data_IF_091429646102
#
_entry.id   IF_091429646102
#
_cell.length_a   1.000
_cell.length_b   1.000
_cell.length_c   1.000
_cell.angle_alpha   90.00
_cell.angle_beta   90.00
_cell.angle_gamma   90.00
#
_symmetry.space_group_name_H-M   'P 1'
#
loop_
_entity.id
_entity.type
_entity.pdbx_description
1 polymer ?
#
# COMPACT_ATOMS: atom_id res chain seq x y z
N UNK A 1 -7.54 -26.75 16.27
CA UNK A 1 -6.67 -26.34 16.97
C UNK A 1 -5.51 -25.99 15.60
N UNK A 2 -5.97 -24.89 14.93
CA UNK A 2 -4.44 -24.43 13.87
C UNK A 2 -4.29 -23.12 14.02
N UNK A 3 -4.33 -22.39 15.33
CA UNK A 3 -3.63 -20.87 15.05
C UNK A 3 -2.84 -20.53 14.34
N UNK A 4 -2.86 -19.74 13.01
CA UNK A 4 -2.01 -18.95 11.81
C UNK A 4 -1.83 -17.65 12.87
N UNK A 5 -0.65 -17.56 13.23
CA UNK A 5 -0.26 -16.29 13.31
C UNK A 5 0.20 -15.09 11.66
N UNK A 6 -0.09 -13.89 11.47
CA UNK A 6 1.11 -13.45 10.04
C UNK A 6 1.02 -12.08 10.43
N UNK A 7 2.89 -12.09 10.71
CA UNK A 7 3.41 -10.87 10.96
C UNK A 7 3.70 -10.25 9.60
N UNK A 8 3.07 -9.05 9.15
CA UNK A 8 3.16 -8.85 7.79
C UNK A 8 4.12 -7.91 7.92
N UNK A 9 3.93 -6.59 8.27
CA UNK A 9 5.10 -5.55 7.43
C UNK A 9 5.46 -4.84 8.86
N UNK A 10 6.87 -4.63 8.51
CA UNK A 10 7.54 -3.19 9.13
C UNK A 10 7.58 -1.88 8.15
N UNK A 11 7.70 -1.08 8.86
CA UNK A 11 7.57 0.18 7.79
C UNK A 11 8.82 1.13 8.23
N UNK A 12 9.66 1.74 7.70
CA UNK A 12 10.26 2.68 7.05
C UNK A 12 9.91 4.02 6.85
N UNK A 13 9.60 5.38 7.54
CA UNK A 13 9.08 6.33 7.07
C UNK A 13 10.75 7.51 7.21
N UNK A 14 10.91 7.95 5.78
CA UNK A 14 11.72 8.47 5.94
C UNK A 14 11.48 10.30 5.48
N UNK A 15 11.11 10.82 6.62
CA UNK A 15 10.87 12.45 6.19
C UNK A 15 11.85 13.18 7.48
N UNK A 16 11.94 14.20 6.58
CA UNK A 16 12.95 15.19 6.96
C UNK A 16 12.77 15.59 8.75
N UNK A 17 11.60 15.11 9.06
CA UNK A 17 11.34 15.12 10.78
C UNK A 17 10.56 14.47 11.37
N UNK A 18 10.60 12.68 10.77
CA UNK A 18 10.28 12.59 11.55
C UNK A 18 10.78 10.60 11.50
N UNK A 19 11.56 10.36 12.19
CA UNK A 19 12.04 8.99 12.16
C UNK A 19 11.02 8.11 13.04
N UNK A 20 9.84 7.61 12.23
CA UNK A 20 9.23 5.90 12.63
C UNK A 20 9.86 4.89 12.56
N UNK A 21 10.55 4.04 13.40
CA UNK A 21 10.82 2.87 13.22
C UNK A 21 10.17 2.29 13.95
N UNK A 22 9.44 1.01 13.37
CA UNK A 22 8.88 0.51 13.99
C UNK A 22 6.98 0.36 14.23
N UNK A 23 6.59 0.13 13.04
CA UNK A 23 4.97 -0.17 13.19
C UNK A 23 4.89 -2.09 13.10
N UNK A 24 4.79 -3.08 13.66
CA UNK A 24 4.31 -4.07 12.71
C UNK A 24 2.77 -3.97 12.04
N UNK A 25 2.42 -4.27 10.92
CA UNK A 25 0.87 -4.25 11.11
C UNK A 25 0.51 -5.59 11.19
N UNK A 26 -0.22 -5.67 11.82
CA UNK A 26 -0.39 -7.27 11.96
C UNK A 26 -2.37 -7.33 11.53
N UNK A 27 -2.41 -7.97 10.52
CA UNK A 27 -3.25 -8.02 10.03
C UNK A 27 -4.65 -9.19 10.85
N UNK A 28 -5.52 -8.62 11.63
CA UNK A 28 -6.44 -9.25 12.13
C UNK A 28 -7.62 -9.57 11.66
N UNK A 29 -7.87 -10.76 11.05
CA UNK A 29 -9.17 -11.50 10.47
C UNK A 29 -10.25 -10.77 9.76
N UNK A 30 -10.39 -10.56 8.50
CA UNK A 30 -11.25 -10.48 7.62
C UNK A 30 -12.24 -11.41 8.08
N UNK A 31 -13.29 -11.61 8.47
CA UNK A 31 -14.51 -12.47 8.29
C UNK A 31 -15.05 -13.51 7.44
N UNK A 32 -15.33 -13.90 7.24
CA UNK A 32 -16.54 -14.80 6.21
C UNK A 32 -17.84 -14.26 6.04
N UNK A 33 -18.01 -13.34 4.90
CA UNK A 33 -19.20 -12.41 4.88
C UNK A 33 -19.47 -11.23 4.96
N UNK A 34 -19.13 -10.53 3.38
CA UNK A 34 -19.35 -9.11 3.81
C UNK A 34 -18.34 -8.12 3.78
N UNK A 35 -17.42 -8.34 4.49
CA UNK A 35 -16.41 -8.37 5.47
C UNK A 35 -15.32 -7.21 4.98
N UNK A 36 -15.22 -5.90 5.72
CA UNK A 36 -13.81 -5.15 5.53
C UNK A 36 -12.61 -5.48 5.07
N UNK A 37 -12.14 -5.34 3.74
CA UNK A 37 -10.38 -5.86 3.68
C UNK A 37 -9.62 -5.10 4.39
N UNK A 38 -9.57 -6.07 5.08
CA UNK A 38 -8.08 -5.78 6.49
C UNK A 38 -6.99 -4.97 5.46
N UNK A 39 -6.98 -3.28 5.94
CA UNK A 39 -6.10 -2.46 5.65
C UNK A 39 -5.11 -2.00 6.63
N UNK A 40 -4.21 -1.56 6.61
CA UNK A 40 -3.29 -0.53 7.78
C UNK A 40 -2.77 0.80 7.23
N UNK A 41 -2.37 1.63 7.58
CA UNK A 41 -2.20 3.59 7.02
C UNK A 41 -1.20 3.51 7.84
N UNK A 42 -0.10 4.24 7.27
CA UNK A 42 0.46 5.73 7.98
C UNK A 42 -0.21 6.68 8.55
N UNK A 43 -0.32 7.13 9.45
CA UNK A 43 -0.63 8.16 10.27
C UNK A 43 -0.47 9.69 9.70
N UNK A 44 0.51 9.35 8.88
CA UNK A 44 1.11 11.12 7.76
C UNK A 44 0.26 10.80 6.69
N UNK A 45 -0.49 12.17 6.34
CA UNK A 45 -0.65 12.78 4.89
C UNK A 45 0.65 13.73 4.64
N UNK A 46 1.20 13.77 3.57
CA UNK A 46 2.44 14.19 2.67
C UNK A 46 1.20 14.70 1.17
N UNK A 47 1.58 16.23 1.31
CA UNK A 47 1.04 16.79 0.21
C UNK A 47 1.84 16.18 -1.17
N UNK A 48 1.28 16.08 -2.36
CA UNK A 48 2.39 15.58 -3.39
C UNK A 48 2.84 16.50 -3.98
N UNK A 49 2.96 17.56 -3.40
CA UNK A 49 4.35 18.55 -4.01
C UNK A 49 5.76 18.73 -3.06
N UNK A 50 4.83 17.55 -2.08
CA UNK A 50 6.63 17.42 -1.33
C UNK A 50 7.40 16.01 -1.53
N UNK A 51 8.35 15.89 -1.12
CA UNK A 51 9.27 14.54 -0.80
C UNK A 51 8.67 13.68 0.37
N UNK A 52 8.52 12.33 -0.19
CA UNK A 52 8.56 11.51 1.21
C UNK A 52 9.02 10.05 0.65
N UNK A 53 9.04 9.10 1.23
CA UNK A 53 9.71 7.89 1.57
C UNK A 53 9.49 6.94 2.23
N UNK A 54 8.93 5.92 1.88
CA UNK A 54 8.34 4.81 2.37
C UNK A 54 8.85 3.30 2.19
N UNK A 55 9.68 2.72 3.12
CA UNK A 55 10.14 1.55 2.75
C UNK A 55 9.21 0.54 4.13
N UNK A 56 8.44 -1.01 2.99
CA UNK A 56 7.74 -1.19 3.49
C UNK A 56 7.98 -3.50 3.52
N UNK A 57 8.97 -3.80 4.13
CA UNK A 57 9.40 -4.98 4.09
C UNK A 57 8.58 -6.09 4.33
N UNK A 58 8.06 -7.00 3.52
CA UNK A 58 7.30 -8.53 3.80
C UNK A 58 7.84 -9.39 4.31
N UNK A 59 7.33 -9.41 5.74
CA UNK A 59 7.83 -10.65 6.87
C UNK A 59 7.09 -11.91 6.77
N UNK A 60 5.71 -11.96 5.81
CA UNK A 60 5.26 -13.45 5.91
C UNK A 60 4.19 -13.31 5.24
N UNK A 61 3.52 -14.29 4.43
CA UNK A 61 2.25 -14.09 3.92
C UNK A 61 1.62 -15.93 4.18
N UNK A 62 0.50 -15.58 4.54
CA UNK A 62 0.35 -16.92 5.67
C UNK A 62 -0.53 -17.81 4.24
N UNK A 63 -1.26 -17.13 3.14
CA UNK A 63 -2.01 -17.80 1.83
C UNK A 63 -1.28 -17.42 0.90
N UNK A 64 -1.48 -18.55 0.21
CA UNK A 64 -1.20 -18.78 -1.23
C UNK A 64 -1.50 -18.29 -2.34
N UNK A 65 -3.02 -17.95 -1.93
CA UNK A 65 -4.09 -17.58 -2.64
C UNK A 65 -4.31 -15.72 -2.25
N UNK A 66 -4.45 -15.84 -1.08
CA UNK A 66 -4.05 -14.23 -0.98
C UNK A 66 -3.48 -13.16 -2.21
N UNK A 67 -3.94 -11.47 -1.71
CA UNK A 67 -3.18 -10.72 -2.85
C UNK A 67 -2.54 -9.71 -1.46
N UNK A 68 -1.49 -9.14 -1.37
CA UNK A 68 -0.95 -8.35 -0.71
C UNK A 68 -0.54 -6.82 -1.81
N UNK A 69 -1.54 -5.78 -1.73
CA UNK A 69 -1.72 -4.46 -1.46
C UNK A 69 -0.33 -3.57 -1.32
N UNK A 70 0.11 -3.09 -1.72
CA UNK A 70 1.61 -2.01 -1.18
C UNK A 70 1.20 -0.75 -1.73
N UNK A 71 1.20 0.36 -1.36
CA UNK A 71 0.81 1.62 -1.83
C UNK A 71 0.55 2.76 -1.34
N UNK A 72 -0.12 3.59 -1.87
CA UNK A 72 -0.29 5.09 -1.53
C UNK A 72 -1.98 4.94 -1.52
N UNK A 73 -2.58 5.48 -1.10
CA UNK A 73 -4.15 6.29 -0.93
C UNK A 73 -3.89 7.85 -1.24
N UNK A 74 -4.68 8.51 -1.84
CA UNK A 74 -5.18 9.92 -1.80
C UNK A 74 -5.96 10.65 -1.60
N UNK A 75 -6.48 11.66 -1.07
CA UNK A 75 -7.12 12.62 -0.71
C UNK A 75 -7.10 14.31 -0.34
N UNK A 76 -7.94 14.67 -1.14
CA UNK A 76 -8.09 15.77 -1.75
C UNK A 76 -7.34 17.06 -0.98
N UNK A 77 -8.52 16.66 0.13
CA UNK A 77 -7.77 18.03 1.39
C UNK A 77 -7.58 17.05 2.86
N UNK A 78 -7.12 17.25 3.69
CA UNK A 78 -6.99 16.95 5.03
C UNK A 78 -8.37 17.01 5.54
N UNK A 79 -8.65 16.12 6.13
CA UNK A 79 -9.97 16.19 6.80
C UNK A 79 -11.35 16.44 6.09
N UNK A 80 -11.25 16.10 4.86
CA UNK A 80 -12.35 15.69 3.96
C UNK A 80 -12.30 14.48 3.76
N UNK A 81 -11.58 13.59 4.11
CA UNK A 81 -11.07 11.66 3.35
C UNK A 81 -12.89 11.75 2.81
N UNK A 82 -13.23 11.35 1.38
CA UNK A 82 -14.08 10.64 1.15
C UNK A 82 -13.13 9.17 0.89
N UNK A 83 -14.03 8.30 2.98
CA UNK A 83 -13.72 7.30 3.04
C UNK A 83 -13.73 6.25 2.25
N UNK A 84 -12.28 5.58 1.72
CA UNK A 84 -12.08 4.81 1.33
C UNK A 84 -11.15 3.81 2.07
N UNK A 85 -11.78 4.35 3.33
CA UNK A 85 -11.35 2.72 4.46
C UNK A 85 -12.45 2.01 3.97
N UNK A 86 -11.80 0.76 4.40
CA UNK A 86 -12.54 -0.70 4.22
C UNK A 86 -12.71 -1.22 2.50
N UNK A 87 -12.78 -0.18 1.92
CA UNK A 87 -13.01 -0.28 0.26
C UNK A 87 -11.81 -1.15 -0.07
N UNK A 88 -12.20 -2.06 -1.09
CA UNK A 88 -11.78 -2.50 -1.97
C UNK A 88 -10.56 -1.81 -2.89
N UNK A 89 -9.57 -1.87 -2.74
CA UNK A 89 -8.35 -1.27 -3.71
C UNK A 89 -8.81 -1.17 -5.47
N UNK A 90 -8.63 -2.85 -5.43
CA UNK A 90 -9.54 -3.22 -6.72
C UNK A 90 -10.53 -2.73 -7.33
N UNK A 91 -11.37 -1.72 -6.70
CA UNK A 91 -12.42 -1.29 -7.23
C UNK A 91 -12.65 0.21 -8.20
N UNK A 92 -13.26 0.29 -9.14
CA UNK A 92 -13.11 1.22 -10.15
C UNK A 92 -13.22 2.63 -9.31
N UNK A 93 -14.24 2.78 -8.13
CA UNK A 93 -14.08 3.83 -7.18
C UNK A 93 -12.97 4.70 -6.89
N UNK A 94 -12.06 3.61 -6.72
CA UNK A 94 -10.28 3.52 -6.36
C UNK A 94 -9.46 4.09 -7.31
N UNK A 95 -10.05 4.61 -8.54
CA UNK A 95 -9.55 4.61 -9.77
C UNK A 95 -9.11 6.17 -9.50
N UNK A 96 -7.47 6.73 -9.96
CA UNK A 96 -6.68 8.29 -9.30
C UNK A 96 -6.88 8.23 -7.99
N UNK A 97 -7.35 7.25 -6.97
CA UNK A 97 -7.23 7.76 -5.55
C UNK A 97 -6.46 6.57 -4.50
N UNK A 98 -6.13 5.19 -5.34
CA UNK A 98 -5.40 4.27 -5.16
C UNK A 98 -4.54 4.16 -6.11
N UNK A 99 -3.16 3.65 -5.26
CA UNK A 99 -2.08 3.71 -6.52
C UNK A 99 -1.19 2.25 -6.25
N UNK A 100 -1.10 1.03 -6.25
CA UNK A 100 -0.89 0.69 -5.50
C UNK A 100 0.18 -1.25 -6.63
N UNK A 101 0.89 -1.97 -5.63
CA UNK A 101 2.10 -2.73 -6.38
C UNK A 101 1.45 -4.12 -5.55
N UNK A 102 0.91 -4.29 -6.30
CA UNK A 102 0.21 -6.45 -6.51
C UNK A 102 1.11 -7.50 -5.87
N UNK A 103 0.66 -8.10 -5.22
CA UNK A 103 2.32 -9.49 -4.85
C UNK A 103 2.49 -10.09 -6.22
N UNK A 104 1.11 -9.97 -6.57
CA UNK A 104 1.65 -10.96 -8.12
C UNK A 104 2.18 -9.93 -9.06
N UNK A 105 2.87 -9.33 -9.04
CA UNK A 105 3.39 -8.26 -10.06
C UNK A 105 2.81 -7.18 -10.79
N UNK A 106 1.92 -6.96 -10.39
CA UNK A 106 0.87 -6.16 -11.47
C UNK A 106 0.89 -4.69 -10.10
N UNK A 107 1.30 -3.22 -11.17
CA UNK A 107 1.12 -2.34 -10.36
C UNK A 107 -0.54 -1.39 -10.92
N UNK A 108 -1.32 -1.01 -9.73
CA UNK A 108 -3.03 -0.51 -10.24
C UNK A 108 -3.16 0.94 -9.76
N UNK A 109 -3.73 1.81 -10.37
CA UNK A 109 -4.76 2.42 -9.84
C UNK A 109 -5.96 2.29 -9.85
N UNK A 110 -6.51 1.95 -8.92
CA UNK A 110 -7.96 1.05 -8.62
C UNK A 110 -7.74 -0.10 -9.30
N UNK A 111 -9.01 -0.36 -10.09
CA UNK A 111 -8.76 -1.74 -10.89
C UNK A 111 -8.19 -1.35 -12.56
N UNK A 112 -7.41 -0.52 -12.18
CA UNK A 112 -6.59 0.23 -13.51
C UNK A 112 -5.40 -0.42 -13.87
N UNK A 113 -4.41 -1.32 -14.72
CA UNK A 113 -3.57 -1.61 -14.90
C UNK A 113 -2.51 -0.41 -15.57
N UNK A 114 -1.98 -0.12 -14.09
CA UNK A 114 -0.35 0.72 -14.62
C UNK A 114 0.47 -0.03 -15.91
N UNK A 115 1.22 -0.55 -14.93
CA UNK A 115 2.11 -1.47 -15.69
C UNK A 115 1.91 -3.23 -14.88
N UNK A 116 3.06 -4.10 -15.80
CA UNK A 116 3.22 -5.52 -15.49
C UNK A 116 4.68 -5.53 -15.08
N UNK A 117 5.31 -5.98 -13.51
CA UNK A 117 6.41 -6.32 -13.28
C UNK A 117 6.64 -7.32 -12.61
N UNK A 118 8.06 -7.48 -11.81
CA UNK A 118 8.28 -9.07 -11.49
C UNK A 118 7.27 -9.33 -10.38
N UNK A 119 6.47 -10.12 -9.51
CA UNK A 119 6.23 -10.38 -8.30
C UNK A 119 6.89 -10.45 -7.03
N UNK A 120 6.10 -9.92 -6.25
CA UNK A 120 7.22 -9.29 -4.79
C UNK A 120 6.69 -10.90 -3.84
N UNK A 121 8.02 -11.31 -3.19
CA UNK A 121 8.20 -12.23 -1.93
C UNK A 121 8.35 -11.77 -0.76
N UNK A 122 8.10 -12.90 0.44
CA UNK A 122 8.96 -12.70 1.81
C UNK A 122 10.14 -12.20 1.64
N UNK A 123 10.55 -11.44 2.28
CA UNK A 123 11.58 -10.51 2.73
C UNK A 123 11.95 -9.39 1.26
N UNK A 124 11.12 -9.23 0.76
CA UNK A 124 10.89 -8.11 -0.26
C UNK A 124 11.02 -6.87 0.74
N UNK A 125 12.03 -5.62 -0.10
CA UNK A 125 11.21 -4.44 0.53
C UNK A 125 10.98 -3.44 -0.56
N UNK A 126 9.30 -2.97 -0.29
CA UNK A 126 8.69 -2.41 -1.23
C UNK A 126 9.00 -1.15 -0.55
N UNK A 127 9.77 -0.05 -1.37
CA UNK A 127 10.02 1.49 -1.50
C UNK A 127 8.83 1.82 -2.36
N UNK A 128 8.30 2.83 -1.64
CA UNK A 128 7.56 4.26 -2.27
C UNK A 128 8.04 5.43 -1.88
N UNK A 129 8.15 5.97 -3.08
CA UNK A 129 9.12 7.50 -2.98
C UNK A 129 7.81 8.38 -3.93
N UNK A 130 7.38 9.51 -3.28
CA UNK A 130 6.80 10.71 -3.78
C UNK A 130 7.47 11.46 -3.74
N UNK A 131 7.60 12.32 -4.89
CA UNK A 131 8.18 13.68 -5.16
C UNK A 131 7.43 14.19 -6.64
N UNK A 132 7.91 15.78 -6.43
CA UNK A 132 7.10 16.41 -7.07
C UNK A 132 5.65 15.48 -7.99
N UNK A 133 4.59 15.06 -6.99
CA UNK A 133 3.73 14.85 -7.85
C UNK A 133 3.68 13.43 -8.41
N UNK A 134 5.17 12.90 -8.47
CA UNK A 134 5.33 11.62 -9.24
C UNK A 134 5.46 10.29 -7.94
N UNK A 135 4.87 9.42 -7.74
CA UNK A 135 5.07 8.19 -7.03
C UNK A 135 6.08 7.17 -7.82
N UNK A 136 7.30 6.45 -7.24
CA UNK A 136 8.17 5.68 -8.11
C UNK A 136 7.40 4.71 -6.66
N UNK A 137 7.36 2.91 -7.46
CA UNK A 137 7.52 2.20 -6.92
C UNK A 137 9.01 1.40 -6.70
N UNK A 138 9.73 0.81 -5.69
CA UNK A 138 11.05 0.32 -6.36
C UNK A 138 10.70 -1.06 -4.99
N UNK A 139 11.18 -1.92 -5.51
CA UNK A 139 11.76 -2.99 -5.11
C UNK A 139 12.79 -3.59 -4.92
N UNK A 140 13.39 -4.09 -3.64
CA UNK A 140 14.78 -3.88 -3.31
C UNK A 140 15.66 -2.72 -3.59
N UNK A 141 15.40 -1.48 -3.80
CA UNK A 141 15.78 -0.47 -4.17
C UNK A 141 15.94 -0.05 -5.68
N UNK A 142 15.54 -1.61 -6.44
CA UNK A 142 15.43 -1.21 -7.89
C UNK A 142 13.89 -0.55 -8.47
N UNK A 143 13.64 -0.16 -9.42
CA UNK A 143 12.54 1.03 -9.56
C UNK A 143 12.01 -0.10 -10.51
N UNK A 144 10.74 -0.28 -9.82
CA UNK A 144 9.51 -1.19 -10.74
C UNK A 144 8.42 -0.40 -11.54
N UNK A 145 7.94 0.78 -11.27
CA UNK A 145 7.21 1.53 -11.81
C UNK A 145 7.29 2.59 -11.10
N UNK A 146 6.52 4.10 -11.87
CA UNK A 146 6.33 5.38 -11.79
C UNK A 146 5.45 5.46 -12.31
N UNK A 147 4.94 6.52 -11.14
CA UNK A 147 2.88 6.64 -11.77
C UNK A 147 2.72 8.29 -12.10
N UNK A 148 2.91 9.19 -12.43
CA UNK A 148 3.23 10.88 -12.58
C UNK A 148 1.66 11.29 -12.20
N UNK A 149 1.37 12.68 -12.01
CA UNK A 149 -0.07 13.20 -11.58
C UNK A 149 -0.18 12.70 -10.34
N UNK A 150 0.22 12.12 -9.62
CA UNK A 150 -0.90 12.38 -8.33
C UNK A 150 -1.25 13.01 -7.37
N UNK A 151 -2.16 13.37 -7.17
CA UNK A 151 -3.13 14.60 -6.74
C UNK A 151 -3.14 14.96 -5.21
N UNK A 152 -3.29 15.80 -4.59
CA UNK A 152 -3.55 16.36 -3.29
C UNK A 152 -2.56 15.48 -2.03
N UNK A 153 -3.37 14.99 -1.25
CA UNK A 153 -2.06 14.38 0.10
C UNK A 153 -2.18 12.76 -0.19
N UNK A 154 -1.10 11.90 -0.08
CA UNK A 154 -0.71 10.84 0.38
C UNK A 154 -0.68 10.39 1.78
N UNK A 155 -1.17 9.01 1.54
CA UNK A 155 -0.24 8.35 2.61
C UNK A 155 0.14 6.74 2.31
N UNK A 156 1.12 6.24 2.77
CA UNK A 156 1.48 4.88 2.57
C UNK A 156 0.45 3.90 3.19
N UNK A 157 -0.14 2.81 2.47
CA UNK A 157 -1.00 1.89 2.58
C UNK A 157 -0.82 0.95 2.44
N UNK A 158 -1.12 -0.56 3.12
CA UNK A 158 -1.29 -1.79 2.45
C UNK A 158 -2.73 -2.41 3.20
N UNK A 159 -3.06 -3.33 2.17
CA UNK A 159 -4.44 -4.04 2.07
C UNK A 159 -4.24 -5.12 1.62
N UNK A 160 -4.40 -6.05 2.08
CA UNK A 160 -4.68 -7.60 2.21
C UNK A 160 -5.84 -7.94 1.32
N UNK A 161 -5.96 -8.84 0.15
CA UNK A 161 -7.20 -9.30 -0.41
C UNK A 161 -7.24 -10.87 0.28
N UNK A 162 -8.46 -11.10 -0.10
CA UNK A 162 -8.65 -12.78 -0.14
C UNK A 162 -9.83 -12.63 -1.53
N UNK A 163 -9.01 -13.53 -2.27
CA UNK A 163 -10.20 -14.22 -3.11
C UNK A 163 -11.22 -14.64 -2.86
N UNK A 164 -12.06 -14.55 -2.90
CA UNK A 164 -13.82 -15.67 -2.35
C UNK A 164 -13.48 -16.52 -3.10
#
# INVERSE_FOLDING_TARGET
LYGMSAHAVQWGIHSDRAICTGQVVEALRGGEGGTQVPMARGSNLVSCAHHAYWDIKLIGKSSIHGEIYIGVETVDLPGKETYLLGQDWFNLTCEGRTFYYCSDGVCCSGNKIICHTSPFKVDDVIGLQLENCTLTFTKNGETVAIVPDIQGFARAAVQMHRPG
#
